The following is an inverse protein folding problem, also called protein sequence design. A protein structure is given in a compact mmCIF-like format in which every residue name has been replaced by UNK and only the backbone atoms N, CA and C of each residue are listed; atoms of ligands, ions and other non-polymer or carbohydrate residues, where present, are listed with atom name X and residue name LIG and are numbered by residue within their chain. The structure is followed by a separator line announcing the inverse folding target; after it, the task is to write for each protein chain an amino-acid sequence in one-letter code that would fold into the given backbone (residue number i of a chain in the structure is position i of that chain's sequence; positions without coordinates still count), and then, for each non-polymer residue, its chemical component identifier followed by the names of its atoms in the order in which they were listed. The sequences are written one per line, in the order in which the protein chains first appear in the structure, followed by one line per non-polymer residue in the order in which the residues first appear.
data_IF_238817052256
#
_entry.id   IF_238817052256
#
_cell.length_a   1.000
_cell.length_b   1.000
_cell.length_c   1.000
_cell.angle_alpha   90.00
_cell.angle_beta   90.00
_cell.angle_gamma   90.00
#
_symmetry.space_group_name_H-M   'P 1'
#
loop_
_entity.id
_entity.type
_entity.pdbx_description
1 polymer ?
#
# COMPACT_ATOMS: atom_id res chain seq x y z
N UNK A 1 13.07 -40.85 -29.09
CA UNK A 1 12.88 -40.63 -27.97
C UNK A 1 14.16 -39.78 -26.79
N UNK A 2 14.12 -38.96 -26.49
CA UNK A 2 15.24 -38.09 -25.61
C UNK A 2 14.30 -37.60 -24.66
N UNK A 3 14.59 -37.91 -23.88
CA UNK A 3 14.23 -37.02 -22.04
C UNK A 3 15.11 -36.20 -22.31
N UNK A 4 14.26 -34.91 -21.93
CA UNK A 4 15.38 -34.07 -21.56
C UNK A 4 15.31 -33.82 -19.84
N UNK A 5 16.26 -33.35 -19.07
CA UNK A 5 17.11 -33.63 -17.95
C UNK A 5 15.83 -32.13 -16.85
N UNK A 6 15.25 -33.49 -15.87
CA UNK A 6 14.57 -32.41 -14.65
C UNK A 6 15.09 -31.59 -13.88
N UNK A 7 14.73 -30.64 -13.94
CA UNK A 7 15.08 -29.09 -13.00
C UNK A 7 15.44 -29.69 -11.99
N UNK A 8 16.10 -30.10 -11.31
CA UNK A 8 16.40 -30.68 -9.77
C UNK A 8 17.32 -29.28 -8.65
N UNK A 9 15.92 -29.71 -7.53
CA UNK A 9 16.32 -28.47 -7.06
C UNK A 9 17.44 -27.38 -6.17
N UNK A 10 17.86 -26.39 -6.98
CA UNK A 10 19.09 -25.42 -6.68
C UNK A 10 19.82 -25.29 -5.63
N UNK A 11 18.86 -25.58 -4.15
CA UNK A 11 18.93 -25.29 -2.76
C UNK A 11 20.02 -26.85 -2.44
N UNK A 12 20.94 -26.53 -1.64
CA UNK A 12 21.42 -27.59 -0.68
C UNK A 12 20.80 -27.91 0.52
N UNK A 13 21.00 -29.45 0.85
CA UNK A 13 19.95 -29.79 2.08
C UNK A 13 20.30 -28.96 3.34
N UNK A 14 21.74 -28.26 3.46
CA UNK A 14 21.82 -26.98 4.60
C UNK A 14 20.90 -25.86 4.59
N UNK A 15 20.48 -25.90 3.13
CA UNK A 15 20.11 -24.08 2.75
C UNK A 15 18.65 -24.38 2.95
N UNK A 16 18.05 -25.65 2.64
CA UNK A 16 16.79 -26.03 2.97
C UNK A 16 16.60 -26.17 4.47
N UNK A 17 17.26 -27.34 5.46
CA UNK A 17 16.94 -27.04 6.32
C UNK A 17 17.16 -25.91 7.31
N UNK A 18 17.76 -24.53 6.94
CA UNK A 18 17.77 -23.49 7.61
C UNK A 18 17.00 -22.45 7.41
N UNK A 19 16.24 -22.70 5.92
CA UNK A 19 14.92 -22.24 5.35
C UNK A 19 13.98 -22.76 5.94
N UNK A 20 13.46 -24.18 6.67
CA UNK A 20 12.67 -24.69 7.19
C UNK A 20 12.45 -24.26 8.51
N UNK A 21 13.51 -23.75 9.48
CA UNK A 21 14.26 -23.83 10.50
C UNK A 21 13.45 -22.41 10.74
N UNK A 22 13.91 -21.31 9.86
CA UNK A 22 13.41 -19.84 10.17
C UNK A 22 12.02 -19.79 9.47
N UNK A 23 11.55 -20.44 8.61
CA UNK A 23 9.85 -20.29 8.58
C UNK A 23 8.88 -20.76 10.07
N UNK A 24 9.66 -21.93 10.19
CA UNK A 24 8.93 -22.12 11.45
C UNK A 24 9.34 -21.58 13.08
N UNK A 25 10.14 -20.85 12.94
CA UNK A 25 10.43 -19.84 14.55
C UNK A 25 9.15 -18.80 13.95
N UNK A 26 9.21 -18.62 12.91
CA UNK A 26 8.16 -17.38 12.00
C UNK A 26 6.73 -17.97 12.50
N UNK A 27 6.48 -19.30 11.96
CA UNK A 27 5.24 -19.64 12.09
C UNK A 27 4.70 -19.72 13.93
N UNK A 28 5.74 -20.37 14.23
CA UNK A 28 5.71 -20.33 16.12
C UNK A 28 5.58 -18.92 16.74
N UNK A 29 6.02 -17.84 16.13
CA UNK A 29 6.22 -16.24 16.31
C UNK A 29 4.35 -15.93 16.21
N UNK A 30 4.14 -16.11 14.87
CA UNK A 30 3.18 -15.82 14.57
C UNK A 30 1.67 -16.78 15.04
N UNK A 31 1.82 -17.88 15.76
CA UNK A 31 1.07 -18.96 16.10
C UNK A 31 1.14 -18.80 17.71
N UNK A 32 2.16 -18.10 18.13
CA UNK A 32 2.02 -17.50 19.59
C UNK A 32 1.25 -16.05 19.31
N UNK A 33 0.96 -15.41 18.64
CA UNK A 33 0.33 -14.56 18.88
C UNK A 33 -1.75 -14.44 18.52
N UNK A 34 -2.20 -15.83 18.39
CA UNK A 34 -3.32 -15.96 18.10
C UNK A 34 -4.29 -14.73 16.64
N UNK A 35 -3.65 -14.48 16.18
CA UNK A 35 -3.61 -13.71 15.08
C UNK A 35 -4.59 -13.79 13.72
N UNK A 36 -5.56 -14.82 13.85
CA UNK A 36 -6.22 -15.54 12.73
C UNK A 36 -6.29 -15.44 11.87
N UNK A 37 -7.66 -14.12 11.79
CA UNK A 37 -7.95 -13.56 9.95
C UNK A 37 -7.34 -12.54 9.64
N UNK A 38 -6.38 -12.16 10.40
CA UNK A 38 -5.61 -10.96 9.46
C UNK A 38 -4.07 -11.67 9.27
N UNK A 39 -3.76 -12.57 10.16
CA UNK A 39 -2.86 -13.31 9.58
C UNK A 39 -3.06 -14.27 8.45
N UNK A 40 -4.03 -14.82 8.37
CA UNK A 40 -4.05 -15.68 7.13
C UNK A 40 -4.38 -14.95 5.91
N UNK A 41 -4.68 -13.60 6.05
CA UNK A 41 -4.29 -12.98 5.09
C UNK A 41 -2.85 -12.59 4.31
N UNK A 42 -2.24 -12.15 5.63
CA UNK A 42 -0.97 -11.84 5.29
C UNK A 42 0.31 -12.69 5.06
N UNK A 43 0.15 -13.85 5.62
CA UNK A 43 0.85 -15.24 5.67
C UNK A 43 1.57 -15.28 4.61
N UNK A 44 1.01 -15.14 3.25
CA UNK A 44 1.75 -15.78 2.38
C UNK A 44 3.33 -14.34 1.78
N UNK A 45 2.56 -13.13 2.38
CA UNK A 45 3.74 -12.39 2.16
C UNK A 45 4.58 -11.84 3.33
N UNK A 46 4.22 -12.77 4.52
CA UNK A 46 5.34 -12.61 5.88
C UNK A 46 6.36 -13.89 5.31
N UNK A 47 5.72 -14.50 4.72
CA UNK A 47 6.63 -16.01 4.39
C UNK A 47 7.66 -15.09 3.38
N UNK A 48 7.05 -14.96 2.11
CA UNK A 48 7.91 -14.45 0.91
C UNK A 48 9.03 -13.54 1.72
N UNK A 49 9.01 -12.55 2.49
CA UNK A 49 9.63 -11.29 3.28
C UNK A 49 10.61 -11.70 3.96
N UNK A 50 10.90 -13.30 4.42
CA UNK A 50 11.80 -13.75 5.09
C UNK A 50 12.88 -14.07 3.91
N UNK A 51 12.43 -14.45 2.90
CA UNK A 51 13.37 -15.11 1.90
C UNK A 51 13.79 -14.07 1.09
N UNK A 52 13.26 -12.52 0.58
CA UNK A 52 12.74 -11.56 0.33
C UNK A 52 14.49 -10.62 0.05
N UNK A 53 15.14 -10.31 -0.97
CA UNK A 53 16.74 -9.61 -0.53
C UNK A 53 15.90 -8.20 -0.29
N UNK A 54 15.06 -7.84 -0.98
CA UNK A 54 14.19 -6.71 -0.92
C UNK A 54 12.79 -6.28 -0.29
N UNK A 55 12.81 -7.09 0.58
CA UNK A 55 11.43 -6.73 0.85
C UNK A 55 11.40 -7.44 2.46
N UNK A 56 11.10 -6.78 3.42
CA UNK A 56 11.48 -7.01 5.08
C UNK A 56 9.56 -6.53 5.44
N UNK A 57 9.11 -7.86 6.64
CA UNK A 57 8.16 -7.42 6.99
C UNK A 57 8.25 -6.78 8.55
N UNK A 58 7.70 -6.07 9.45
CA UNK A 58 7.49 -5.62 10.45
C UNK A 58 5.93 -5.18 11.16
N UNK A 59 5.61 -4.73 12.04
CA UNK A 59 4.66 -3.92 12.28
C UNK A 59 4.63 -2.51 12.77
N UNK A 60 3.87 -1.42 12.84
CA UNK A 60 3.46 -0.47 13.38
C UNK A 60 3.59 -0.30 15.10
N UNK A 61 2.86 -1.45 15.51
CA UNK A 61 3.24 -1.47 16.79
C UNK A 61 1.63 -3.11 16.65
N UNK A 62 1.65 -3.62 17.94
CA UNK A 62 0.53 -4.10 18.37
C UNK A 62 -0.51 -4.21 19.96
N UNK A 63 -1.50 -4.63 19.58
CA UNK A 63 -2.28 -4.05 20.84
C UNK A 63 -3.27 -5.20 20.89
N UNK A 64 -3.90 -5.36 21.93
CA UNK A 64 -5.16 -6.23 22.25
C UNK A 64 -6.51 -5.85 22.25
N UNK A 65 -7.16 -6.07 21.30
CA UNK A 65 -8.26 -6.11 21.15
C UNK A 65 -9.29 -6.91 21.41
N UNK A 66 -10.47 -7.34 22.53
CA UNK A 66 -11.48 -8.52 22.47
C UNK A 66 -10.54 -9.48 22.86
N UNK A 67 -9.57 -9.55 23.74
CA UNK A 67 -8.40 -10.96 23.91
C UNK A 67 -7.78 -11.14 23.07
N UNK A 68 -8.07 -10.73 21.89
CA UNK A 68 -6.99 -10.98 20.47
C UNK A 68 -5.66 -10.40 20.37
N UNK A 69 -4.63 -10.30 19.97
CA UNK A 69 -3.77 -9.21 19.56
C UNK A 69 -3.74 -8.76 17.79
N UNK A 70 -3.79 -7.52 17.88
CA UNK A 70 -4.10 -6.90 16.45
C UNK A 70 -2.49 -6.16 16.57
N UNK A 71 -2.38 -5.74 15.47
CA UNK A 71 -1.40 -5.20 14.63
C UNK A 71 -1.39 -4.15 13.13
N UNK A 72 -1.37 -3.43 13.36
CA UNK A 72 -0.59 -2.29 11.87
C UNK A 72 0.18 -2.97 11.34
N UNK A 73 0.34 -4.24 9.76
CA UNK A 73 1.12 -4.69 9.42
C UNK A 73 1.83 -3.74 8.40
N UNK A 74 3.15 -3.39 8.02
CA UNK A 74 4.11 -2.98 7.38
C UNK A 74 5.41 -3.85 6.86
N UNK A 75 5.44 -3.44 5.37
CA UNK A 75 6.31 -4.00 4.53
C UNK A 75 7.34 -2.72 4.21
N UNK A 76 8.49 -3.07 4.15
CA UNK A 76 9.52 -2.31 3.60
C UNK A 76 9.92 -2.88 2.48
N UNK A 77 10.28 -1.92 1.40
CA UNK A 77 11.00 -2.29 0.32
C UNK A 77 12.17 -1.71 -0.02
N UNK A 78 12.98 -2.19 -0.30
CA UNK A 78 14.64 -1.76 -0.41
C UNK A 78 15.14 -2.56 -1.10
N UNK A 79 15.89 -2.29 -2.39
CA UNK A 79 17.32 -2.90 -3.40
C UNK A 79 18.61 -2.64 -2.36
N UNK A 80 19.24 -3.49 -2.56
CA UNK A 80 20.11 -4.34 -1.79
C UNK A 80 21.40 -2.53 -2.91
N UNK A 81 21.11 -2.36 -3.76
CA UNK A 81 22.07 -1.88 -4.56
C UNK A 81 21.80 -0.15 -3.64
N UNK A 82 23.16 0.20 -3.65
CA UNK A 82 23.75 1.46 -2.61
C UNK A 82 23.35 2.63 -3.64
N UNK A 83 22.41 3.40 -3.65
CA UNK A 83 21.91 4.95 -4.06
C UNK A 83 22.00 5.69 -2.76
N UNK A 84 22.65 7.42 -3.40
CA UNK A 84 22.95 7.95 -2.42
C UNK A 84 21.85 8.94 -1.62
N UNK A 85 21.01 8.60 -2.60
CA UNK A 85 19.32 9.28 -2.05
C UNK A 85 18.12 8.72 -2.71
N UNK A 86 16.87 8.04 -1.94
CA UNK A 86 15.71 7.48 -2.45
C UNK A 86 15.45 8.25 -2.20
N UNK A 87 14.07 8.03 -3.01
CA UNK A 87 12.41 8.74 -3.02
C UNK A 87 11.73 7.85 -2.08
N UNK A 88 11.05 8.50 -0.68
CA UNK A 88 10.80 7.59 0.05
C UNK A 88 9.47 7.88 0.26
N UNK A 89 8.31 6.83 -0.06
CA UNK A 89 6.94 6.89 -0.78
C UNK A 89 6.36 5.67 0.79
N UNK A 90 5.57 6.40 1.28
CA UNK A 90 4.11 5.49 1.84
C UNK A 90 3.01 5.48 1.09
N UNK A 91 2.41 3.43 1.24
CA UNK A 91 1.60 3.50 0.36
C UNK A 91 0.84 2.60 1.55
N UNK A 92 -0.71 3.29 1.30
CA UNK A 92 -1.71 2.72 2.76
C UNK A 92 -2.85 2.36 2.26
N UNK A 93 -3.37 1.10 2.71
CA UNK A 93 -4.51 0.74 2.21
C UNK A 93 -5.08 0.25 3.64
N UNK A 94 -6.68 -0.45 3.28
CA UNK A 94 -7.41 -0.60 4.49
C UNK A 94 -7.37 0.40 5.77
N UNK A 95 -7.57 1.67 5.35
CA UNK A 95 -8.30 2.77 6.41
C UNK A 95 -9.36 2.59 6.77
N UNK A 96 -10.54 2.27 5.57
CA UNK A 96 -11.71 1.40 6.10
C UNK A 96 -11.65 0.21 6.07
N UNK A 97 -11.99 -0.50 6.67
CA UNK A 97 -12.04 -2.12 7.27
C UNK A 97 -12.98 -3.07 6.07
N UNK A 98 -13.80 -2.36 5.40
CA UNK A 98 -15.26 -2.80 4.68
C UNK A 98 -14.19 -2.90 2.77
N UNK A 99 -13.06 -2.55 2.72
CA UNK A 99 -12.58 -2.02 1.49
C UNK A 99 -11.24 -3.01 1.23
N UNK A 100 -11.58 -4.11 0.73
CA UNK A 100 -10.57 -5.35 0.46
C UNK A 100 -9.77 -5.41 -0.70
N UNK A 101 -10.21 -4.32 -2.08
CA UNK A 101 -9.90 -4.23 -2.91
C UNK A 101 -8.32 -3.63 -2.95
N UNK A 102 -8.29 -2.25 -2.16
CA UNK A 102 -6.77 -1.72 -1.91
C UNK A 102 -5.80 -2.55 -1.14
N UNK A 103 -6.16 -2.81 -0.19
CA UNK A 103 -5.94 -4.30 0.89
C UNK A 103 -4.81 -5.47 -0.28
N UNK A 104 -5.87 -6.13 -0.95
CA UNK A 104 -5.54 -7.50 -1.45
C UNK A 104 -4.56 -7.10 -3.13
N UNK A 105 -5.06 -5.41 -3.45
CA UNK A 105 -3.98 -4.52 -4.37
C UNK A 105 -2.75 -4.73 -3.88
N UNK A 106 -2.65 -4.15 -2.77
CA UNK A 106 -1.24 -3.61 -2.82
C UNK A 106 -0.55 -4.87 -1.85
N UNK A 107 -0.74 -5.97 -1.61
CA UNK A 107 -0.37 -7.20 -1.65
C UNK A 107 0.34 -7.49 -2.90
N UNK A 108 -0.42 -7.43 -3.52
CA UNK A 108 -0.33 -7.72 -5.25
C UNK A 108 1.18 -7.16 -5.72
N UNK A 109 1.20 -5.73 -5.45
CA UNK A 109 1.64 -4.91 -5.84
C UNK A 109 3.35 -5.57 -4.64
N UNK A 110 3.34 -5.67 -3.72
CA UNK A 110 4.63 -6.17 -2.67
C UNK A 110 5.37 -7.60 -3.45
N UNK A 111 4.11 -8.04 -4.09
CA UNK A 111 4.96 -9.48 -4.58
C UNK A 111 5.36 -9.04 -6.23
N UNK A 112 4.81 -8.21 -6.84
CA UNK A 112 5.30 -7.71 -7.96
C UNK A 112 6.88 -7.13 -7.85
N UNK A 113 6.80 -6.23 -6.53
CA UNK A 113 8.04 -5.89 -6.53
C UNK A 113 9.49 -6.64 -5.65
N UNK A 114 8.66 -7.53 -4.85
CA UNK A 114 9.93 -8.84 -4.72
C UNK A 114 10.02 -9.77 -6.37
N UNK A 115 9.02 -9.83 -7.19
CA UNK A 115 9.67 -10.97 -7.91
C UNK A 115 10.23 -9.97 -9.46
N UNK A 116 9.70 -8.54 -9.09
CA UNK A 116 10.83 -7.98 -10.61
C UNK A 116 10.73 -6.12 -9.55
N UNK A 117 12.35 -6.49 -8.87
CA UNK A 117 12.72 -5.55 -8.07
C UNK A 117 12.88 -4.36 -8.59
N UNK A 118 13.24 -4.10 -10.02
CA UNK A 118 13.38 -2.87 -10.89
C UNK A 118 12.13 -1.89 -10.59
N UNK A 119 10.75 -2.33 -10.55
CA UNK A 119 9.65 -1.61 -10.34
C UNK A 119 10.13 -0.77 -9.63
N UNK A 120 10.91 -0.78 -8.14
CA UNK A 120 10.89 0.26 -7.07
C UNK A 120 12.87 0.84 -7.34
N UNK A 121 13.22 0.80 -8.74
CA UNK A 121 14.40 1.48 -8.29
C UNK A 121 14.21 2.61 -8.19
N UNK A 122 15.22 3.16 -7.41
CA UNK A 122 15.20 4.59 -6.70
C UNK A 122 14.40 4.76 -5.87
N UNK A 123 13.78 3.87 -5.33
CA UNK A 123 12.76 4.23 -4.09
C UNK A 123 13.03 3.05 -3.40
N UNK A 124 12.55 3.86 -2.06
CA UNK A 124 12.29 3.05 -0.62
C UNK A 124 10.90 3.58 -0.33
N UNK A 125 9.96 2.21 -0.17
CA UNK A 125 8.40 1.83 -0.35
C UNK A 125 8.73 1.65 1.26
N UNK A 126 7.37 2.07 2.39
CA UNK A 126 6.95 1.81 2.76
C UNK A 126 5.68 1.33 3.05
N UNK A 127 4.93 0.23 3.41
CA UNK A 127 3.76 -0.12 2.82
C UNK A 127 2.95 -0.63 3.80
N UNK A 128 2.28 -0.19 4.24
CA UNK A 128 0.55 -0.54 5.15
C UNK A 128 -0.76 -1.12 4.69
N UNK A 129 -0.69 -2.68 4.17
CA UNK A 129 -1.62 -3.08 3.36
C UNK A 129 -2.96 -2.77 4.61
N UNK A 130 -3.00 -2.88 5.71
CA UNK A 130 -4.17 -2.89 6.43
C UNK A 130 -3.83 -1.65 7.84
N UNK A 131 -4.41 -0.50 7.60
CA UNK A 131 -4.17 0.50 8.16
C UNK A 131 -5.41 0.38 9.37
N UNK A 132 -6.28 0.05 9.51
CA UNK A 132 -7.40 -0.77 10.38
C UNK A 132 -7.95 -2.35 10.93
N UNK A 133 -7.13 -2.57 10.91
CA UNK A 133 -7.21 -4.18 12.03
C UNK A 133 -8.58 -4.37 12.76
N UNK A 134 -8.73 -3.47 13.35
CA UNK A 134 -10.63 -3.60 13.84
C UNK A 134 -11.56 -3.67 13.23
N UNK A 135 -11.62 -3.19 12.10
CA UNK A 135 -12.41 -2.26 11.28
C UNK A 135 -12.25 -3.46 10.04
N UNK A 136 -11.01 -4.19 9.14
CA UNK A 136 -10.85 -5.10 8.56
C UNK A 136 -11.54 -6.45 9.08
N UNK A 137 -11.54 -6.49 10.64
CA UNK A 137 -11.95 -7.62 11.20
C UNK A 137 -13.52 -8.00 11.57
N UNK A 138 -14.01 -6.83 11.62
CA UNK A 138 -15.35 -6.72 11.59
C UNK A 138 -15.90 -6.30 10.44
N UNK A 139 -15.57 -6.14 9.28
CA UNK A 139 -16.12 -5.73 8.36
C UNK A 139 -16.47 -4.52 8.03
N UNK A 140 -15.95 -3.40 8.59
CA UNK A 140 -16.52 -2.08 8.82
C UNK A 140 -15.90 -1.30 8.15
N UNK A 141 -16.81 0.04 8.19
CA UNK A 141 -15.70 1.57 7.44
C UNK A 141 -14.84 1.81 9.34
N UNK A 142 -15.44 2.07 9.92
CA UNK A 142 -14.81 2.22 10.92
C UNK A 142 -14.27 1.67 11.83
N UNK A 143 -13.71 2.13 13.14
CA UNK A 143 -12.75 1.26 13.89
C UNK A 143 -13.54 0.69 15.07
N UNK A 144 -12.74 -0.26 15.72
CA UNK A 144 -13.44 -0.54 16.83
C UNK A 144 -14.54 0.29 18.17
N UNK A 145 -14.27 1.90 17.84
CA UNK A 145 -14.58 2.56 18.45
C UNK A 145 -15.73 3.41 17.76
N UNK A 146 -16.41 2.93 16.85
CA UNK A 146 -16.95 3.51 15.28
C UNK A 146 -16.88 5.21 14.98
N UNK A 147 -15.35 5.49 14.90
CA UNK A 147 -15.37 6.04 14.41
C UNK A 147 -14.20 5.72 12.78
N UNK A 148 -14.69 6.99 11.54
CA UNK A 148 -13.76 7.04 10.75
C UNK A 148 -12.75 7.58 10.48
N UNK A 149 -11.42 6.43 10.63
CA UNK A 149 -10.13 6.59 10.70
C UNK A 149 -9.89 8.49 9.41
N UNK A 150 -10.32 7.93 8.63
CA UNK A 150 -10.14 8.82 7.35
C UNK A 150 -10.46 10.08 7.67
N UNK A 151 -11.07 10.41 8.98
CA UNK A 151 -11.67 11.80 9.43
C UNK A 151 -10.79 12.21 10.48
N UNK A 152 -9.78 11.49 10.93
CA UNK A 152 -9.36 11.75 12.48
C UNK A 152 -7.72 12.42 12.37
N UNK A 153 -7.39 12.27 10.71
CA UNK A 153 -5.81 12.58 11.16
C UNK A 153 -5.45 14.35 10.97
N UNK A 154 -4.27 14.40 12.00
CA UNK A 154 -3.90 15.69 12.39
C UNK A 154 -4.71 16.63 13.48
N UNK A 155 -5.86 15.38 13.94
CA UNK A 155 -6.62 16.45 14.72
C UNK A 155 -6.85 16.05 16.41
N UNK A 156 -5.55 15.67 16.62
CA UNK A 156 -5.25 15.16 18.20
C UNK A 156 -6.36 13.93 18.30
N UNK A 157 -6.42 13.05 17.78
CA UNK A 157 -7.28 11.58 17.68
C UNK A 157 -7.29 11.04 18.94
N UNK A 158 -7.60 10.18 19.64
CA UNK A 158 -7.77 9.53 20.63
C UNK A 158 -7.64 7.71 19.98
N UNK A 159 -7.55 7.98 18.55
CA UNK A 159 -7.89 6.50 17.68
C UNK A 159 -6.27 6.19 17.85
N UNK A 160 -6.02 4.82 18.30
CA UNK A 160 -4.45 4.34 18.28
C UNK A 160 -3.58 4.32 16.58
N UNK A 161 -5.07 3.97 15.83
CA UNK A 161 -4.32 3.59 14.39
C UNK A 161 -3.55 4.88 14.05
N UNK A 162 -4.39 5.83 14.17
CA UNK A 162 -4.48 7.08 13.69
C UNK A 162 -2.96 7.82 14.43
N UNK A 163 -2.87 7.58 15.26
CA UNK A 163 -1.52 8.24 16.38
C UNK A 163 -0.33 7.34 15.45
N UNK A 164 -0.81 5.70 15.78
CA UNK A 164 0.59 5.16 14.69
C UNK A 164 1.18 5.75 14.04
N UNK A 165 -0.22 5.80 12.99
CA UNK A 165 0.19 5.91 11.42
C UNK A 165 0.83 7.69 11.16
N UNK A 166 -0.13 8.52 12.23
CA UNK A 166 0.66 9.92 12.36
C UNK A 166 2.31 9.92 12.21
N UNK A 167 2.62 9.22 13.58
CA UNK A 167 4.04 8.95 14.37
C UNK A 167 5.17 8.59 13.10
N UNK A 168 4.42 7.63 12.49
CA UNK A 168 5.15 6.81 11.35
C UNK A 168 5.16 8.06 9.82
N UNK A 169 4.46 8.66 9.58
CA UNK A 169 4.38 9.72 8.60
C UNK A 169 5.26 11.35 9.08
N UNK A 170 5.48 11.46 9.85
CA UNK A 170 5.95 12.69 10.96
C UNK A 170 7.58 11.93 10.65
N UNK A 171 7.52 11.01 11.30
CA UNK A 171 9.07 10.08 11.20
C UNK A 171 10.03 10.13 9.84
N UNK A 172 9.38 9.59 9.06
CA UNK A 172 9.49 9.53 7.75
C UNK A 172 9.63 10.26 6.71
N UNK A 173 8.78 11.27 6.89
CA UNK A 173 9.06 12.37 6.26
C UNK A 173 9.38 12.17 4.64
N UNK A 174 7.79 11.73 4.04
CA UNK A 174 8.03 11.01 3.03
C UNK A 174 8.20 12.04 1.91
N UNK A 175 8.73 11.45 0.59
CA UNK A 175 8.54 12.36 -0.60
C UNK A 175 7.08 12.28 -1.27
N UNK A 176 6.48 11.48 -0.84
CA UNK A 176 5.06 10.88 -1.48
C UNK A 176 4.28 9.97 -0.19
N UNK A 177 2.52 10.45 -0.83
CA UNK A 177 1.88 9.58 0.27
C UNK A 177 0.39 9.14 -0.90
N UNK A 178 0.68 7.70 -1.05
CA UNK A 178 -0.45 7.05 -2.11
C UNK A 178 -1.56 6.21 -0.70
N UNK A 179 -2.80 6.11 -1.09
CA UNK A 179 -3.92 5.79 -0.20
C UNK A 179 -4.40 5.21 -1.28
N UNK A 180 -4.92 3.74 -0.78
CA UNK A 180 -6.11 2.86 -1.91
C UNK A 180 -7.08 3.00 -0.93
N UNK A 181 -8.45 3.17 -1.41
CA UNK A 181 -9.84 3.27 -1.33
C UNK A 181 -10.83 2.82 -2.16
N UNK A 182 -12.09 2.43 -1.92
CA UNK A 182 -12.89 2.01 -2.78
C UNK A 182 -14.90 2.45 -2.91
N UNK A 183 -14.87 3.31 -3.74
CA UNK A 183 -16.31 3.99 -3.48
C UNK A 183 -17.16 3.28 -4.17
N UNK A 184 -18.00 3.06 -3.31
CA UNK A 184 -19.73 1.66 -3.30
C UNK A 184 -21.06 3.08 -4.56
N UNK A 185 -20.30 3.60 -4.94
CA UNK A 185 -21.18 4.89 -5.84
C UNK A 185 -20.50 4.73 -7.35
N UNK A 186 -19.17 4.60 -7.25
CA UNK A 186 -18.63 5.53 -8.37
C UNK A 186 -18.31 4.02 -9.34
N UNK A 187 -19.06 4.63 -10.77
CA UNK A 187 -18.78 3.13 -11.94
C UNK A 187 -17.42 3.25 -12.77
N UNK A 188 -16.24 3.85 -11.89
CA UNK A 188 -15.22 3.80 -12.66
C UNK A 188 -13.92 3.97 -11.87
N UNK A 189 -12.95 3.85 -12.28
CA UNK A 189 -11.25 4.37 -11.33
C UNK A 189 -11.16 5.56 -11.40
N UNK A 190 -10.96 6.28 -10.46
CA UNK A 190 -10.77 7.99 -10.24
C UNK A 190 -9.56 8.23 -8.88
N UNK A 191 -8.96 9.46 -8.71
CA UNK A 191 -8.36 9.37 -7.88
C UNK A 191 -8.19 11.02 -7.21
N UNK A 192 -7.71 11.66 -6.27
CA UNK A 192 -7.43 12.80 -5.81
C UNK A 192 -5.92 12.66 -5.63
N UNK A 193 -5.46 14.33 -6.29
CA UNK A 193 -4.24 14.81 -6.52
C UNK A 193 -4.04 16.15 -5.32
N UNK A 194 -3.19 15.57 -4.53
CA UNK A 194 -2.97 16.88 -3.77
C UNK A 194 -1.57 17.15 -3.84
N UNK A 195 -1.14 18.52 -3.23
CA UNK A 195 0.44 19.12 -3.64
C UNK A 195 0.60 19.27 -5.42
N UNK A 196 1.21 20.17 -5.68
CA UNK A 196 1.36 21.09 -7.00
C UNK A 196 1.00 19.92 -7.97
N UNK A 197 1.69 20.32 -8.95
CA UNK A 197 2.10 19.74 -10.51
C UNK A 197 2.05 17.94 -10.57
N UNK A 198 2.90 17.53 -9.70
CA UNK A 198 3.50 16.56 -9.82
C UNK A 198 2.24 15.65 -9.29
N UNK A 199 1.68 15.55 -8.30
CA UNK A 199 0.44 14.66 -7.87
C UNK A 199 -0.50 14.64 -9.03
N UNK A 200 -0.87 15.78 -10.07
CA UNK A 200 -1.64 15.47 -11.47
C UNK A 200 -0.59 14.64 -12.29
N UNK A 201 0.38 14.88 -12.55
CA UNK A 201 1.48 14.28 -13.41
C UNK A 201 1.68 13.23 -13.00
N UNK A 202 1.72 12.81 -12.08
CA UNK A 202 1.51 11.22 -12.17
C UNK A 202 0.46 10.40 -11.52
N UNK A 203 -1.04 11.02 -11.09
CA UNK A 203 -2.13 10.42 -11.44
C UNK A 203 -2.60 10.32 -12.63
N UNK A 204 -2.75 11.14 -13.74
CA UNK A 204 -3.57 10.74 -14.73
C UNK A 204 -2.54 9.65 -15.68
N UNK A 205 -1.61 9.36 -15.96
CA UNK A 205 -1.28 8.27 -15.94
C UNK A 205 -1.10 6.69 -15.57
N UNK A 206 -1.16 6.91 -14.49
CA UNK A 206 -2.18 6.01 -13.28
C UNK A 206 -3.28 5.32 -14.02
N UNK A 207 -4.00 6.50 -13.82
CA UNK A 207 -5.46 6.35 -13.94
C UNK A 207 -5.77 5.56 -16.02
N UNK A 208 -4.67 6.10 -16.61
CA UNK A 208 -4.73 5.62 -17.77
C UNK A 208 -4.32 3.89 -17.51
N UNK A 209 -3.27 3.68 -17.02
CA UNK A 209 -2.65 2.02 -16.41
C UNK A 209 -4.23 1.46 -15.81
N UNK A 210 -4.59 2.01 -14.97
CA UNK A 210 -5.76 1.34 -14.90
C UNK A 210 -7.10 1.15 -15.67
N UNK A 211 -6.96 1.57 -16.41
CA UNK A 211 -8.19 1.82 -17.93
C UNK A 211 -7.83 0.03 -18.57
N UNK A 212 -6.52 -0.20 -18.29
CA UNK A 212 -6.61 -2.02 -18.77
C UNK A 212 -7.28 -2.73 -18.07
N UNK A 213 -7.65 -2.37 -17.21
CA UNK A 213 -8.66 -3.53 -16.05
C UNK A 213 -9.83 -2.69 -15.56
N UNK A 214 -10.09 -1.43 -15.75
CA UNK A 214 -10.97 -0.69 -14.83
C UNK A 214 -11.63 0.24 -15.87
N UNK A 215 -12.85 0.77 -16.10
CA UNK A 215 -12.47 1.80 -16.96
C UNK A 215 -12.63 2.59 -15.94
N UNK A 216 -12.16 3.89 -16.53
CA UNK A 216 -12.09 5.53 -15.53
C UNK A 216 -13.24 6.16 -15.24
N UNK A 217 -13.71 6.95 -14.29
CA UNK A 217 -14.78 7.68 -13.75
C UNK A 217 -14.69 9.16 -14.57
N UNK A 218 -15.69 9.23 -15.75
CA UNK A 218 -15.58 9.80 -16.28
C UNK A 218 -16.51 11.26 -15.83
N UNK A 219 -17.18 11.27 -15.02
CA UNK A 219 -18.39 11.95 -14.11
C UNK A 219 -17.25 13.65 -13.89
N UNK A 220 -18.07 14.18 -14.52
CA UNK A 220 -18.05 16.03 -13.99
C UNK A 220 -17.36 16.30 -12.35
N UNK A 221 -18.88 15.77 -11.66
CA UNK A 221 -18.90 15.62 -10.46
C UNK A 221 -18.75 14.25 -9.72
N UNK A 222 -17.88 13.73 -8.57
CA UNK A 222 -17.41 13.20 -8.32
C UNK A 222 -17.50 13.81 -6.40
N UNK A 223 -18.49 12.74 -5.71
CA UNK A 223 -18.49 13.08 -4.53
C UNK A 223 -19.01 14.54 -4.02
N UNK A 224 -18.98 15.15 -4.72
CA UNK A 224 -20.00 16.55 -4.65
C UNK A 224 -18.40 17.27 -5.07
N UNK A 225 -17.49 16.90 -5.44
CA UNK A 225 -15.93 17.72 -6.02
C UNK A 225 -15.75 17.68 -7.28
N UNK A 226 -15.51 18.96 -8.21
CA UNK A 226 -15.45 18.69 -9.85
C UNK A 226 -14.09 17.66 -9.62
N UNK A 227 -14.84 16.82 -11.01
CA UNK A 227 -13.81 15.95 -11.61
C UNK A 227 -13.62 16.57 -13.00
N UNK A 228 -12.46 16.08 -13.67
CA UNK A 228 -11.82 16.26 -14.96
C UNK A 228 -10.75 15.16 -15.03
N UNK A 229 -11.09 14.17 -16.09
CA UNK A 229 -10.48 12.88 -16.42
C UNK A 229 -10.66 11.98 -15.64
N UNK A 230 -11.46 12.12 -14.37
CA UNK A 230 -11.49 11.55 -13.32
C UNK A 230 -10.02 11.82 -11.73
N UNK A 231 -9.71 13.14 -12.38
CA UNK A 231 -8.97 13.89 -11.53
C UNK A 231 -9.44 14.87 -10.40
N UNK A 232 -9.84 14.35 -8.98
CA UNK A 232 -9.81 15.40 -8.24
C UNK A 232 -9.10 16.41 -7.25
N UNK A 233 -9.05 17.97 -7.44
CA UNK A 233 -8.23 18.37 -6.65
C UNK A 233 -8.00 18.80 -5.71
N UNK A 234 -9.34 18.83 -5.18
CA UNK A 234 -9.97 19.00 -3.56
C UNK A 234 -9.46 18.25 -2.63
N UNK A 235 -10.08 17.96 -1.46
CA UNK A 235 -9.51 16.79 -0.64
C UNK A 235 -10.64 17.40 0.79
N UNK A 236 -10.82 16.13 1.31
CA UNK A 236 -11.75 16.44 2.59
C UNK A 236 -10.57 16.62 3.91
N UNK A 237 -11.32 16.84 4.36
CA UNK A 237 -10.04 17.42 6.08
C UNK A 237 -9.98 16.26 7.03
N UNK A 238 -8.99 16.18 7.53
CA UNK A 238 -8.73 14.96 8.22
C UNK A 238 -8.36 13.66 7.70
N UNK A 239 -7.96 13.37 6.15
CA UNK A 239 -7.94 12.45 5.78
C UNK A 239 -6.45 12.24 5.98
N UNK A 240 -5.48 10.58 5.80
CA UNK A 240 -4.74 10.43 5.77
C UNK A 240 -3.94 10.70 5.26
N UNK A 241 -2.81 11.79 5.58
CA UNK A 241 -1.59 13.14 4.98
C UNK A 241 -0.55 13.29 5.24
N UNK A 242 0.18 14.31 4.86
CA UNK A 242 1.60 14.46 5.46
C UNK A 242 1.40 15.57 6.70
N UNK A 243 2.21 15.56 7.41
CA UNK A 243 1.68 16.80 8.70
C UNK A 243 1.74 17.96 7.97
N UNK A 244 0.78 18.92 8.08
CA UNK A 244 0.04 20.20 7.78
C UNK A 244 1.91 21.07 7.84
N UNK A 245 2.51 20.99 8.43
CA UNK A 245 4.07 21.96 8.46
C UNK A 245 4.70 21.33 7.93
N UNK A 246 4.89 20.08 7.43
CA UNK A 246 6.35 19.20 6.75
C UNK A 246 6.40 20.08 5.09
N UNK A 247 7.97 20.67 5.41
CA UNK A 247 8.96 20.98 4.16
C UNK A 247 9.83 19.96 3.54
N UNK A 248 9.77 19.74 2.32
CA UNK A 248 8.79 20.45 1.48
C UNK A 248 7.57 19.55 1.29
N UNK A 249 6.89 19.80 0.71
CA UNK A 249 5.53 19.11 0.55
C UNK A 249 5.35 17.81 0.23
N UNK A 250 5.02 17.13 0.37
CA UNK A 250 5.19 15.83 -0.41
C UNK A 250 3.91 15.50 -1.73
N UNK A 251 3.78 14.79 -2.49
CA UNK A 251 2.49 14.47 -3.24
C UNK A 251 1.90 13.72 -2.52
N UNK A 252 0.42 14.03 -2.98
CA UNK A 252 -0.27 13.38 -2.35
C UNK A 252 -1.38 12.26 -3.60
N UNK A 253 -1.64 11.40 -3.40
CA UNK A 253 -2.87 10.50 -4.42
C UNK A 253 -3.21 9.58 -3.39
N UNK A 254 -4.57 9.84 -3.62
CA UNK A 254 -5.97 8.83 -3.23
C UNK A 254 -6.13 7.98 -4.44
N UNK A 255 -6.02 7.04 -4.52
CA UNK A 255 -6.84 6.05 -6.00
C UNK A 255 -8.02 4.95 -5.16
N UNK A 256 -9.16 5.42 -5.88
CA UNK A 256 -10.61 5.21 -5.51
C UNK A 256 -10.71 3.79 -6.78
N UNK A 257 -11.19 2.75 -6.46
CA UNK A 257 -12.12 1.94 -7.22
C UNK A 257 -13.37 1.55 -7.35
N UNK A 258 -14.00 1.54 -8.08
CA UNK A 258 -15.71 1.39 -7.68
C UNK A 258 -16.10 0.36 -6.83
N UNK A 259 -16.41 0.09 -5.96
CA UNK A 259 -16.46 -1.48 -5.23
C UNK A 259 -17.47 -2.05 -5.49
N UNK A 260 -18.64 -2.08 -6.57
CA UNK A 260 -19.16 -3.07 -7.44
C UNK A 260 -18.33 -4.22 -7.91
N UNK A 261 -17.17 -3.40 -8.17
CA UNK A 261 -16.54 -4.02 -9.48
C UNK A 261 -15.51 -5.13 -9.33
N UNK A 262 -15.73 -6.18 -10.31
CA UNK A 262 -14.68 -7.48 -10.03
C UNK A 262 -13.88 -7.40 -8.87
N UNK A 263 -13.78 -7.78 -8.13
CA UNK A 263 -12.60 -8.30 -7.02
C UNK A 263 -11.39 -7.43 -7.47
N UNK A 264 -11.09 -9.01 -8.69
CA UNK A 264 -9.52 -9.48 -9.65
C UNK A 264 -9.41 -7.80 -10.53
N UNK A 265 -10.63 -7.59 -10.77
CA UNK A 265 -10.54 -6.26 -11.56
C UNK A 265 -9.61 -4.79 -10.63
N UNK A 266 -10.45 -4.59 -9.49
CA UNK A 266 -9.55 -3.66 -8.65
C UNK A 266 -8.67 -3.91 -8.38
N UNK A 267 -7.63 -4.97 -7.93
CA UNK A 267 -6.49 -5.47 -7.54
C UNK A 267 -5.88 -4.95 -8.70
N UNK A 268 -6.05 -5.80 -9.87
CA UNK A 268 -5.33 -5.46 -11.05
C UNK A 268 -4.98 -3.71 -11.27
N UNK A 269 -6.15 -2.96 -11.22
CA UNK A 269 -5.93 -1.39 -11.34
C UNK A 269 -5.41 -0.54 -10.48
N UNK A 270 -5.56 -1.13 -9.12
CA UNK A 270 -4.42 -0.89 -7.97
C UNK A 270 -3.13 -1.08 -8.30
N UNK A 271 -2.81 -2.43 -8.93
CA UNK A 271 -1.17 -2.80 -8.67
C UNK A 271 -0.54 -2.06 -9.98
N UNK A 272 -1.50 -2.04 -11.49
CA UNK A 272 -1.08 -1.03 -12.70
C UNK A 272 -0.90 0.33 -12.35
N UNK A 273 -1.71 1.03 -11.43
CA UNK A 273 -1.89 2.65 -11.12
C UNK A 273 -0.46 2.49 -10.50
N UNK A 274 -0.28 1.95 -9.16
CA UNK A 274 1.05 1.96 -8.43
C UNK A 274 2.50 1.67 -8.88
N UNK A 275 2.53 0.49 -10.32
CA UNK A 275 3.53 0.71 -11.10
C UNK A 275 3.60 2.04 -11.68
N UNK A 276 2.70 2.40 -12.51
CA UNK A 276 2.39 3.52 -12.93
C UNK A 276 3.72 4.86 -12.84
N UNK A 277 2.76 5.01 -11.22
CA UNK A 277 2.97 6.24 -10.43
C UNK A 277 4.83 6.04 -10.47
N UNK A 278 4.92 5.01 -10.19
CA UNK A 278 6.57 4.86 -10.09
C UNK A 278 7.47 4.89 -11.18
N UNK A 279 7.16 4.63 -12.30
CA UNK A 279 7.25 4.93 -13.60
C UNK A 279 7.94 6.25 -13.88
N UNK A 280 6.28 6.83 -13.51
CA UNK A 280 6.77 8.12 -13.99
C UNK A 280 7.03 9.15 -13.42
N UNK A 281 7.23 8.94 -11.91
CA UNK A 281 7.89 9.50 -10.98
C UNK A 281 9.55 9.28 -11.59
N UNK A 282 10.03 8.15 -12.18
CA UNK A 282 11.92 8.04 -12.23
C UNK A 282 11.77 9.24 -13.15
N UNK A 283 10.88 9.11 -14.11
CA UNK A 283 11.23 9.74 -15.61
C UNK A 283 11.09 11.69 -14.97
N UNK A 284 10.34 11.99 -14.14
CA UNK A 284 10.47 13.21 -13.69
C UNK A 284 12.08 13.66 -12.84
N UNK A 285 12.49 12.63 -12.68
CA UNK A 285 14.04 12.67 -11.65
C UNK A 285 14.98 12.52 -12.87
N UNK A 286 14.77 11.90 -13.72
CA UNK A 286 15.81 11.52 -14.98
C UNK A 286 15.95 13.32 -15.46
N UNK A 287 14.97 13.94 -16.08
CA UNK A 287 14.85 15.00 -16.54
C UNK A 287 14.99 15.95 -15.83
N UNK A 288 14.67 16.69 -14.61
CA UNK A 288 15.12 17.09 -13.50
C UNK A 288 16.72 16.96 -13.28
N UNK A 289 17.69 16.19 -13.70
CA UNK A 289 18.92 15.77 -13.21
C UNK A 289 19.66 16.31 -14.52
N UNK A 290 18.93 17.02 -15.48
CA UNK A 290 19.31 17.95 -17.03
C UNK A 290 19.52 18.88 -16.90
N UNK A 291 18.76 19.75 -15.57
CA UNK A 291 17.99 21.49 -15.74
C UNK A 291 18.41 21.86 -14.41
#
# INVERSE_FOLDING_TARGET
MNRGPGRESLLSPRASAKVQEAARLVLDRVEKQRLLPLKNLLLPLLIQSLYSPCVRADSLGVWEHQGEPVWIPRFHFRRTQVIKHRIQVGIFAGIHGDEPAGILGLMDFVRALDEAPELGRNFELWIYPVCNPTGYLARTRESHSGKDLNREFWKGSAEREVQWIEKEIAARQFDGIISLHSDDTAPGFYGFARGDVLAKQLLAPALAAAEQSLPRDSRASIDGFEAVNGIIEAAYGGILSAPPDQKPRPFEIILESPALAPLAAQRQAFRLALESILSEYRKFIAYGADL
#
